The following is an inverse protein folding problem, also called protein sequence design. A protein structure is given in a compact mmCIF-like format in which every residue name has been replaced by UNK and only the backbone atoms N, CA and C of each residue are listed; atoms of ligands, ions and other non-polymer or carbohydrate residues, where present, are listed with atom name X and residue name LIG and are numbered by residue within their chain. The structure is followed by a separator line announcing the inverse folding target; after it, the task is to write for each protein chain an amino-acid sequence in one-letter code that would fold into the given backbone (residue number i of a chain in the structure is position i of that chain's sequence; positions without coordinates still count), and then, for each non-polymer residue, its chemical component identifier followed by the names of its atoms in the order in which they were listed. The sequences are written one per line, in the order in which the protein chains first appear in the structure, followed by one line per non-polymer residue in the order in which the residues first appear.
data_IF_275509957124
#
_entry.id   IF_275509957124
#
_cell.length_a   1.000
_cell.length_b   1.000
_cell.length_c   1.000
_cell.angle_alpha   90.00
_cell.angle_beta   90.00
_cell.angle_gamma   90.00
#
_symmetry.space_group_name_H-M   'P 1'
#
loop_
_entity.id
_entity.type
_entity.pdbx_description
1 polymer ?
#
# COMPACT_ATOMS: atom_id res chain seq x y z
N UNK A 1 0.38 -18.71 -1.51
CA UNK A 1 -0.62 -17.75 -0.76
C UNK A 1 0.47 -16.73 -0.03
N UNK A 2 -0.01 -15.35 -0.78
CA UNK A 2 0.74 -14.07 -0.57
C UNK A 2 0.98 -13.51 1.06
N UNK A 3 1.67 -12.90 1.44
CA UNK A 3 1.98 -12.64 2.52
C UNK A 3 2.25 -11.39 3.17
N UNK A 4 1.06 -10.77 3.65
CA UNK A 4 0.80 -8.95 3.86
C UNK A 4 2.15 -9.22 4.68
N UNK A 5 2.77 -7.64 4.57
CA UNK A 5 4.06 -7.61 4.83
C UNK A 5 3.68 -6.35 5.70
N UNK A 6 3.12 -4.87 5.27
CA UNK A 6 3.26 -4.04 5.90
C UNK A 6 1.15 -3.59 5.37
N UNK A 7 0.78 -3.32 6.46
CA UNK A 7 -0.89 -2.80 6.85
C UNK A 7 -0.79 -1.31 7.38
N UNK A 8 -0.97 -0.37 6.54
CA UNK A 8 -1.41 0.79 7.40
C UNK A 8 -2.78 1.30 6.38
N UNK A 9 -3.98 1.51 7.65
CA UNK A 9 -4.72 2.45 7.71
C UNK A 9 -4.43 3.84 7.96
N UNK A 10 -5.10 4.63 6.47
CA UNK A 10 -4.48 5.95 6.16
C UNK A 10 -6.07 6.98 5.97
N UNK A 11 -5.81 8.05 6.28
CA UNK A 11 -7.05 9.03 5.29
C UNK A 11 -6.23 9.89 4.76
N UNK A 12 -7.11 10.08 3.67
CA UNK A 12 -6.78 10.45 2.58
C UNK A 12 -7.72 11.88 2.30
N UNK A 13 -7.04 13.15 1.73
CA UNK A 13 -8.06 14.20 0.87
C UNK A 13 -8.47 13.67 -0.60
N UNK A 14 -9.83 13.70 -1.01
CA UNK A 14 -10.03 13.30 -2.03
C UNK A 14 -11.22 13.75 -2.74
N UNK A 15 -11.51 14.28 -3.61
CA UNK A 15 -12.74 14.94 -4.47
C UNK A 15 -14.21 14.44 -4.80
N UNK A 16 -15.12 14.35 -4.59
CA UNK A 16 -16.12 13.69 -4.47
C UNK A 16 -16.38 13.75 -6.57
N UNK A 17 -17.08 12.95 -7.32
CA UNK A 17 -17.43 13.14 -8.35
C UNK A 17 -17.99 14.96 -8.93
N UNK A 18 -18.63 15.20 -7.75
CA UNK A 18 -19.30 17.46 -7.92
C UNK A 18 -18.10 17.79 -7.86
N UNK A 19 -16.86 17.06 -7.85
CA UNK A 19 -15.34 17.95 -7.02
C UNK A 19 -15.70 18.92 -5.83
N UNK A 20 -16.40 18.49 -4.97
CA UNK A 20 -16.26 18.93 -3.54
C UNK A 20 -15.62 18.20 -2.20
N UNK A 21 -14.29 18.71 -2.01
CA UNK A 21 -13.16 18.35 -1.15
C UNK A 21 -14.15 17.26 -0.06
N UNK A 22 -13.36 16.00 0.40
CA UNK A 22 -13.74 15.44 1.50
C UNK A 22 -12.57 14.27 1.81
N UNK A 23 -12.60 13.41 2.86
CA UNK A 23 -12.00 12.66 3.34
C UNK A 23 -12.41 11.32 3.17
N UNK A 24 -11.78 9.96 2.49
CA UNK A 24 -12.06 9.01 2.23
C UNK A 24 -10.80 8.24 3.43
N UNK A 25 -11.33 7.15 4.07
CA UNK A 25 -10.19 6.14 5.13
C UNK A 25 -10.13 5.11 3.85
N UNK A 26 -8.94 4.23 3.79
CA UNK A 26 -8.44 3.54 3.66
C UNK A 26 -7.59 2.43 3.88
N UNK A 27 -6.88 1.46 3.32
CA UNK A 27 -5.88 0.73 3.46
C UNK A 27 -4.79 0.67 2.35
N UNK A 28 -3.82 0.59 2.81
CA UNK A 28 -2.27 0.85 2.00
C UNK A 28 -2.01 -0.54 2.46
N UNK A 29 -1.58 -1.59 1.78
CA UNK A 29 -0.74 -2.84 1.89
C UNK A 29 0.22 -3.34 0.90
N UNK A 30 1.70 -3.59 1.44
CA UNK A 30 2.62 -4.59 0.94
C UNK A 30 2.27 -6.24 0.94
N UNK A 31 2.28 -6.75 -0.12
CA UNK A 31 1.75 -7.76 -0.15
C UNK A 31 3.43 -8.63 -0.97
N UNK A 32 3.94 -9.34 -0.56
CA UNK A 32 4.54 -10.12 -1.18
C UNK A 32 3.76 -11.41 -1.84
N UNK A 33 4.10 -11.79 -2.73
CA UNK A 33 3.67 -12.87 -3.93
C UNK A 33 4.48 -14.11 -4.02
N UNK A 34 3.34 -15.52 -4.01
CA UNK A 34 4.33 -16.45 -4.21
C UNK A 34 5.65 -16.11 -5.18
N UNK A 35 5.45 -15.83 -6.31
CA UNK A 35 6.62 -15.28 -7.18
C UNK A 35 8.15 -14.95 -6.61
N UNK A 36 8.14 -13.89 -5.39
CA UNK A 36 8.64 -12.96 -4.56
C UNK A 36 8.71 -11.88 -5.08
N UNK A 37 7.71 -11.41 -6.24
CA UNK A 37 7.39 -9.91 -6.66
C UNK A 37 6.60 -9.09 -5.20
N UNK A 38 6.40 -7.55 -5.39
CA UNK A 38 5.42 -6.56 -4.18
C UNK A 38 4.62 -6.40 -4.88
N UNK A 39 4.03 -6.41 -4.58
CA UNK A 39 2.29 -5.35 -4.34
C UNK A 39 2.12 -4.39 -3.76
N UNK A 40 1.95 -2.99 -4.29
CA UNK A 40 1.06 -2.08 -3.39
C UNK A 40 -0.08 -2.22 -3.99
N UNK A 41 -1.08 -2.95 -2.79
CA UNK A 41 -2.45 -2.80 -2.68
C UNK A 41 -2.88 -1.53 -1.95
N UNK A 42 -3.84 -0.13 -2.63
CA UNK A 42 -5.02 0.40 -2.04
C UNK A 42 -6.01 0.17 -2.38
N UNK A 43 -6.99 -0.08 -1.02
CA UNK A 43 -8.40 0.13 -0.99
C UNK A 43 -8.67 1.34 -0.56
N UNK A 44 -10.27 1.85 -1.19
CA UNK A 44 -10.70 3.12 -0.43
C UNK A 44 -11.95 2.21 0.19
N UNK A 45 -12.46 2.80 1.12
CA UNK A 45 -13.15 2.74 2.13
C UNK A 45 -12.77 2.06 3.24
N UNK A 46 -13.62 2.05 4.68
CA UNK A 46 -12.83 1.91 6.02
C UNK A 46 -13.53 0.30 6.58
N UNK A 47 -13.41 -0.39 7.88
CA UNK A 47 -13.79 -1.46 8.59
C UNK A 47 -15.34 -1.43 8.42
N UNK A 48 -16.18 -0.49 8.48
CA UNK A 48 -17.50 0.20 8.71
C UNK A 48 -18.12 0.03 7.35
N UNK A 49 -17.25 0.91 6.15
CA UNK A 49 -17.58 0.88 4.87
C UNK A 49 -16.57 0.58 3.92
N UNK A 50 -16.47 -0.58 3.43
CA UNK A 50 -15.34 -1.22 2.39
C UNK A 50 -15.89 -0.75 1.16
N UNK A 51 -15.35 0.32 0.46
CA UNK A 51 -15.43 0.42 -1.03
C UNK A 51 -14.56 -1.10 -1.61
N UNK A 52 -15.42 -1.80 -2.28
CA UNK A 52 -14.67 -3.11 -2.67
C UNK A 52 -14.11 -3.14 -3.78
N UNK A 53 -13.30 -1.31 -3.93
CA UNK A 53 -12.26 -1.16 -5.02
C UNK A 53 -11.12 -1.37 -4.74
N UNK A 54 -10.19 -2.34 -4.65
CA UNK A 54 -8.99 -2.50 -4.61
C UNK A 54 -8.43 -2.24 -6.14
N UNK A 55 -7.05 -1.35 -6.32
CA UNK A 55 -6.32 -0.91 -6.93
C UNK A 55 -4.59 -1.10 -6.67
N UNK A 56 -4.20 -2.40 -7.19
CA UNK A 56 -3.00 -2.74 -7.25
C UNK A 56 -2.24 -2.63 -8.02
N UNK A 57 -0.43 -2.31 -7.33
CA UNK A 57 0.33 -1.38 -8.30
C UNK A 57 1.26 -2.43 -8.07
N UNK A 58 2.19 -3.12 -8.89
CA UNK A 58 3.48 -3.39 -8.86
C UNK A 58 4.65 -2.58 -8.42
N UNK A 59 5.00 -2.44 -7.34
CA UNK A 59 5.99 -1.93 -6.96
C UNK A 59 7.69 -2.22 -7.80
N UNK A 60 8.48 -1.05 -7.48
CA UNK A 60 9.15 -0.33 -8.78
C UNK A 60 10.52 -1.66 -8.24
N UNK A 61 11.04 -1.53 -9.36
CA UNK A 61 12.41 -2.69 -8.96
C UNK A 61 13.54 -1.95 -7.42
N UNK A 62 13.30 -0.58 -7.76
CA UNK A 62 14.62 -0.48 -6.23
C UNK A 62 13.41 -0.45 -4.98
N UNK A 63 11.71 0.06 -5.28
CA UNK A 63 10.93 -0.31 -3.62
C UNK A 63 11.21 -1.50 -3.43
N UNK A 64 11.17 -2.33 -4.54
CA UNK A 64 11.12 -3.96 -4.02
C UNK A 64 12.31 -4.10 -3.22
N UNK A 65 13.73 -3.93 -4.08
CA UNK A 65 14.78 -4.30 -3.65
C UNK A 65 15.47 -3.79 -2.34
N UNK A 66 14.37 -2.29 -1.79
CA UNK A 66 14.22 -2.03 -0.20
C UNK A 66 13.97 -2.77 0.40
N UNK A 67 12.69 -3.15 -0.02
CA UNK A 67 11.65 -4.14 0.91
C UNK A 67 12.49 -5.44 1.31
N UNK A 68 12.73 -6.25 -0.03
CA UNK A 68 13.55 -7.72 0.19
C UNK A 68 14.73 -7.23 1.06
N UNK A 69 15.60 -5.91 1.20
CA UNK A 69 16.65 -5.97 2.09
C UNK A 69 16.14 -5.68 3.63
N UNK A 70 15.75 -5.09 4.03
CA UNK A 70 14.45 -5.50 4.97
C UNK A 70 14.23 -6.89 5.76
N UNK A 71 13.57 -7.42 4.76
CA UNK A 71 13.24 -8.36 5.51
C UNK A 71 14.66 -9.22 5.55
N UNK A 72 15.28 -9.11 4.98
CA UNK A 72 16.58 -9.68 4.99
C UNK A 72 17.43 -9.43 6.61
N UNK A 73 16.78 -8.49 7.67
CA UNK A 73 17.25 -7.84 8.70
C UNK A 73 18.27 -7.01 8.59
N UNK A 74 18.51 -6.52 7.39
CA UNK A 74 19.06 -4.87 6.92
C UNK A 74 18.78 -4.44 7.25
N UNK A 75 19.37 -2.59 7.88
CA UNK A 75 19.22 -1.42 8.76
C UNK A 75 19.08 -1.00 7.80
N UNK A 76 17.86 -0.30 6.97
CA UNK A 76 17.54 0.77 5.85
C UNK A 76 17.77 2.15 6.64
N UNK A 77 18.59 2.49 6.46
CA UNK A 77 18.75 4.39 6.91
C UNK A 77 17.30 4.93 6.24
N UNK A 78 17.04 6.00 6.76
CA UNK A 78 15.80 6.48 5.82
C UNK A 78 16.08 6.84 4.30
N UNK A 79 15.05 6.38 3.68
CA UNK A 79 14.99 6.31 2.43
C UNK A 79 14.59 7.53 1.42
N UNK A 80 15.49 8.81 1.39
CA UNK A 80 14.98 9.67 0.65
C UNK A 80 15.58 11.06 1.72
N UNK A 81 16.54 11.40 0.76
CA UNK A 81 16.60 13.46 0.58
C UNK A 81 15.41 13.91 0.03
#
# INVERSE_FOLDING_TARGET
MSNELIRLALTWPVSTIDGEPSLTSGMLVVVQEPGGDFLLSVSAGDENFPDGDEIQFPLSAEHARLVQRALAGEQLGDIGD
#
